data_IF_787865713151
#
_entry.id   IF_787865713151
#
_cell.length_a   1.000
_cell.length_b   1.000
_cell.length_c   1.000
_cell.angle_alpha   90.00
_cell.angle_beta   90.00
_cell.angle_gamma   90.00
#
_symmetry.space_group_name_H-M   'P 1'
#
loop_
_entity.id
_entity.type
_entity.pdbx_description
1 polymer ?
#
# COMPACT_ATOMS: atom_id res chain seq x y z
N UNK A 1 -3.69 -11.41 10.79
CA UNK A 1 -4.56 -10.01 10.13
C UNK A 1 -4.45 -10.02 8.86
N UNK A 2 -5.79 -9.76 7.94
CA UNK A 2 -5.85 -10.46 7.08
C UNK A 2 -6.05 -9.19 5.81
N UNK A 3 -4.79 -9.19 5.19
CA UNK A 3 -4.36 -7.91 4.33
C UNK A 3 -5.39 -8.18 3.22
N UNK A 4 -6.42 -9.27 2.34
CA UNK A 4 -6.87 -9.10 1.47
C UNK A 4 -7.95 -7.89 1.06
N UNK A 5 -8.35 -7.43 1.63
CA UNK A 5 -9.49 -5.75 1.61
C UNK A 5 -8.50 -5.15 1.20
N UNK A 6 -7.20 -5.06 1.55
CA UNK A 6 -6.58 -3.25 1.22
C UNK A 6 -5.93 -3.69 -0.08
N UNK A 7 -5.41 -5.37 -0.44
CA UNK A 7 -4.77 -5.95 -1.66
C UNK A 7 -5.97 -5.67 -2.73
N UNK A 8 -7.51 -5.58 -2.46
CA UNK A 8 -8.38 -5.38 -3.90
C UNK A 8 -8.65 -3.80 -3.79
N UNK A 9 -8.75 -3.06 -2.81
CA UNK A 9 -8.27 -1.58 -3.15
C UNK A 9 -7.22 -1.23 -3.89
N UNK A 10 -6.29 -1.64 -3.49
CA UNK A 10 -5.21 -1.27 -4.40
C UNK A 10 -5.02 -1.74 -5.84
N UNK A 11 -5.66 -3.25 -6.12
CA UNK A 11 -5.97 -3.64 -7.78
C UNK A 11 -6.61 -2.77 -8.29
N UNK A 12 -7.50 -2.14 -7.58
CA UNK A 12 -8.69 -1.33 -8.68
C UNK A 12 -7.50 0.17 -8.82
N UNK A 13 -7.24 0.36 -7.88
CA UNK A 13 -6.59 1.76 -7.96
C UNK A 13 -5.39 1.46 -8.97
N UNK A 14 -4.29 0.61 -9.29
CA UNK A 14 -3.55 0.01 -10.21
C UNK A 14 -4.39 -0.19 -11.67
N UNK A 15 -5.37 -0.77 -11.59
CA UNK A 15 -6.93 -1.00 -12.79
C UNK A 15 -6.74 0.31 -13.25
N UNK A 16 -7.40 1.10 -12.41
CA UNK A 16 -7.82 2.99 -13.02
C UNK A 16 -6.39 3.91 -13.29
N UNK A 17 -5.42 3.33 -12.84
CA UNK A 17 -4.07 4.31 -13.39
C UNK A 17 -3.86 3.14 -14.83
N UNK A 18 -4.14 2.12 -14.68
CA UNK A 18 -3.64 1.44 -16.14
C UNK A 18 -4.80 2.05 -17.48
N UNK A 19 -5.88 2.07 -16.82
CA UNK A 19 -7.26 2.00 -17.73
C UNK A 19 -7.05 4.01 -18.15
N UNK A 20 -6.84 4.81 -17.21
CA UNK A 20 -6.21 6.15 -17.64
C UNK A 20 -4.70 6.35 -18.10
N UNK A 21 -4.14 5.83 -17.94
CA UNK A 21 -2.69 5.90 -18.71
C UNK A 21 -2.54 7.12 -20.23
N UNK A 22 -3.41 6.22 -20.76
CA UNK A 22 -3.22 7.17 -22.00
C UNK A 22 -4.00 8.51 -22.16
N UNK A 23 -4.57 8.64 -21.06
CA UNK A 23 -5.45 10.01 -21.55
C UNK A 23 -4.77 11.07 -20.41
N UNK A 24 -3.97 10.42 -19.42
CA UNK A 24 -3.26 11.61 -18.64
C UNK A 24 -2.01 10.79 -18.65
N UNK A 25 -0.85 11.97 -19.10
CA UNK A 25 0.60 11.48 -18.84
C UNK A 25 0.62 11.58 -18.06
N UNK A 26 0.04 11.82 -16.66
CA UNK A 26 1.19 12.07 -15.24
C UNK A 26 1.05 10.55 -14.85
N UNK A 27 0.31 9.51 -15.16
CA UNK A 27 0.07 8.36 -14.95
C UNK A 27 1.54 7.15 -15.58
N UNK A 28 1.45 7.70 -16.53
CA UNK A 28 3.17 7.52 -17.15
C UNK A 28 4.44 7.25 -16.66
N UNK A 29 4.33 8.20 -15.50
CA UNK A 29 5.46 8.41 -14.72
C UNK A 29 5.38 7.68 -13.41
N UNK A 30 4.46 6.53 -13.20
CA UNK A 30 3.95 5.57 -12.45
C UNK A 30 4.48 4.25 -12.73
N UNK A 31 4.95 3.97 -14.09
CA UNK A 31 5.23 2.71 -14.43
C UNK A 31 6.66 2.45 -14.35
N UNK A 32 7.55 1.20 -13.97
CA UNK A 32 8.95 1.16 -14.15
C UNK A 32 9.00 -0.18 -15.31
N UNK A 33 10.15 0.24 -16.28
CA UNK A 33 10.68 -0.19 -16.89
C UNK A 33 11.85 -1.32 -16.57
N UNK A 34 11.95 -2.76 -16.57
CA UNK A 34 13.09 -3.49 -16.14
C UNK A 34 14.47 -2.73 -17.08
N UNK A 35 13.88 -2.77 -18.20
CA UNK A 35 15.48 -2.82 -19.58
C UNK A 35 14.94 -2.08 -20.23
N UNK A 36 15.98 -1.24 -20.83
CA UNK A 36 15.78 -0.02 -22.11
C UNK A 36 15.88 -1.17 -23.37
N UNK A 37 16.39 -2.09 -23.55
CA UNK A 37 16.44 -2.92 -24.21
C UNK A 37 15.63 -4.02 -25.01
N UNK A 38 14.71 -4.20 -24.23
CA UNK A 38 13.40 -5.49 -24.73
C UNK A 38 12.34 -4.34 -24.80
N UNK A 39 11.32 -4.63 -26.01
CA UNK A 39 10.30 -4.19 -26.21
C UNK A 39 9.37 -4.91 -25.70
N UNK A 40 9.80 -6.46 -25.39
CA UNK A 40 8.77 -7.25 -24.94
C UNK A 40 8.09 -7.74 -23.28
N UNK A 41 8.87 -6.64 -22.34
CA UNK A 41 8.24 -6.84 -21.11
C UNK A 41 7.54 -5.99 -21.18
N UNK A 42 5.92 -5.99 -20.76
CA UNK A 42 5.43 -4.66 -20.27
C UNK A 42 5.63 -3.71 -18.98
N UNK A 43 5.55 -2.69 -19.38
CA UNK A 43 6.12 -1.73 -18.40
C UNK A 43 4.93 -1.67 -17.11
N UNK A 44 5.54 -2.19 -15.92
CA UNK A 44 4.34 -2.40 -14.34
C UNK A 44 4.24 -0.96 -13.68
N UNK A 45 3.57 -1.15 -12.64
CA UNK A 45 3.14 0.04 -12.08
C UNK A 45 4.27 -0.22 -10.45
N UNK A 46 4.70 1.05 -10.18
CA UNK A 46 5.95 0.78 -9.23
C UNK A 46 5.31 0.17 -7.64
N UNK A 47 4.38 0.16 -7.62
CA UNK A 47 3.46 -0.27 -6.50
C UNK A 47 3.79 -2.16 -6.34
N UNK A 48 4.27 -2.52 -5.19
CA UNK A 48 3.85 -4.11 -5.35
C UNK A 48 2.74 -4.48 -4.81
N UNK A 49 2.26 -4.97 -5.64
CA UNK A 49 0.40 -5.54 -5.12
C UNK A 49 1.09 -7.36 -4.19
N UNK A 50 2.00 -7.79 -4.07
CA UNK A 50 2.29 -9.19 -3.88
C UNK A 50 2.59 -8.92 -2.33
N UNK A 51 2.44 -7.78 -1.65
CA UNK A 51 2.35 -7.52 -0.19
C UNK A 51 1.23 -7.69 0.37
N UNK A 52 -0.33 -7.93 -0.34
CA UNK A 52 -1.44 -7.42 0.89
C UNK A 52 -2.18 -8.93 0.42
N UNK A 53 -0.71 -9.73 1.33
CA UNK A 53 -1.70 -11.88 1.27
C UNK A 53 -1.76 -11.47 3.25
N UNK A 54 -2.73 -12.28 3.48
CA UNK A 54 -2.91 -13.02 4.99
C UNK A 54 -1.60 -13.14 5.47
N UNK A 55 -1.36 -12.29 6.74
CA UNK A 55 -0.11 -12.81 7.47
C UNK A 55 0.89 -12.57 6.98
N UNK A 56 0.68 -11.65 6.03
CA UNK A 56 2.33 -11.13 5.50
C UNK A 56 3.33 -10.42 6.41
N UNK A 57 4.58 -10.43 6.81
CA UNK A 57 5.42 -10.12 7.57
C UNK A 57 6.43 -8.74 6.47
N UNK A 58 5.82 -7.41 7.39
CA UNK A 58 6.54 -6.83 6.94
C UNK A 58 8.12 -6.11 7.99
N UNK A 59 8.72 -5.36 6.78
CA UNK A 59 10.01 -4.99 7.60
C UNK A 59 9.79 -4.47 8.43
N UNK A 60 10.59 -4.17 9.98
CA UNK A 60 9.92 -3.37 11.32
C UNK A 60 11.26 -1.73 10.80
N UNK A 61 11.18 -0.69 11.52
CA UNK A 61 11.64 0.35 11.28
C UNK A 61 12.52 -0.13 11.76
N UNK A 62 14.11 1.00 11.30
CA UNK A 62 15.21 0.59 12.14
C UNK A 62 15.86 -1.51 11.80
N UNK A 63 15.36 -1.98 10.97
CA UNK A 63 15.95 -3.06 10.70
C UNK A 63 16.79 -3.29 9.48
N UNK A 64 17.58 -4.26 9.13
CA UNK A 64 18.04 -5.02 7.97
C UNK A 64 17.82 -6.30 7.79
N UNK A 65 18.23 -6.30 6.29
CA UNK A 65 17.75 -7.86 6.00
C UNK A 65 18.77 -8.71 6.60
N UNK A 66 18.43 -10.00 6.66
CA UNK A 66 19.38 -10.75 6.83
C UNK A 66 20.89 -10.80 5.82
N UNK A 67 22.00 -10.30 6.34
CA UNK A 67 23.22 -10.67 5.44
C UNK A 67 23.37 -9.14 4.89
N UNK A 68 22.32 -7.97 4.79
CA UNK A 68 22.63 -6.95 4.56
C UNK A 68 22.77 -5.91 5.81
N UNK A 69 23.54 -4.66 5.13
CA UNK A 69 23.80 -3.33 6.14
C UNK A 69 22.99 -2.63 6.39
N UNK A 70 21.90 -2.58 4.75
CA UNK A 70 20.68 -1.25 4.96
C UNK A 70 19.69 -1.48 5.77
N UNK A 71 19.73 -0.32 6.52
CA UNK A 71 18.78 -0.41 7.62
C UNK A 71 17.37 0.12 6.58
N UNK A 72 16.11 0.04 6.64
CA UNK A 72 14.84 0.70 6.64
C UNK A 72 14.95 1.75 7.77
N UNK A 73 15.25 2.85 7.45
CA UNK A 73 15.21 4.39 8.06
C UNK A 73 13.57 5.24 7.21
N UNK A 74 12.94 6.05 7.99
CA UNK A 74 12.43 7.13 7.83
C UNK A 74 12.52 7.88 6.40
N UNK A 75 11.72 8.61 5.28
CA UNK A 75 12.61 9.40 4.40
C UNK A 75 11.92 10.92 5.16
N UNK A 76 12.55 11.98 4.81
CA UNK A 76 11.71 13.48 5.17
C UNK A 76 10.71 13.75 4.74
N UNK A 77 10.02 12.62 4.46
CA UNK A 77 8.36 12.76 3.94
C UNK A 77 7.43 12.83 5.20
N UNK A 78 6.88 14.34 5.46
CA UNK A 78 5.41 14.41 6.17
C UNK A 78 5.05 14.24 7.32
N UNK A 79 5.44 12.86 7.65
CA UNK A 79 5.12 12.34 9.06
C UNK A 79 6.45 12.32 10.24
N UNK A 80 7.56 11.65 9.91
CA UNK A 80 8.59 10.81 10.57
C UNK A 80 9.69 12.12 10.85
N UNK A 81 9.85 13.25 10.12
CA UNK A 81 10.42 14.55 10.64
C UNK A 81 9.43 15.60 11.84
N UNK A 82 8.67 14.82 12.21
CA UNK A 82 7.90 15.61 13.19
C UNK A 82 8.14 15.44 14.78
N UNK A 83 8.71 13.67 14.84
CA UNK A 83 8.42 12.64 15.82
C UNK A 83 10.21 12.91 16.34
N UNK A 84 9.10 13.12 17.85
CA UNK A 84 10.49 13.62 18.54
C UNK A 84 11.84 12.19 19.24
N UNK A 85 10.93 11.41 19.16
CA UNK A 85 11.80 9.96 19.29
C UNK A 85 11.75 8.73 18.75
N UNK A 86 12.68 7.91 18.46
CA UNK A 86 12.64 6.65 17.88
C UNK A 86 11.52 5.95 18.15
N UNK A 87 11.22 5.42 19.50
CA UNK A 87 9.74 4.94 20.00
C UNK A 87 8.19 5.35 19.43
N UNK A 88 8.29 6.78 19.38
CA UNK A 88 7.12 7.33 18.60
C UNK A 88 6.69 6.99 16.98
N UNK A 89 8.86 6.86 16.38
CA UNK A 89 8.14 6.79 14.94
C UNK A 89 8.27 5.52 14.40
N UNK A 90 9.16 4.11 15.72
CA UNK A 90 8.48 2.65 15.36
C UNK A 90 7.43 2.03 16.09
N UNK A 91 6.45 2.74 16.59
CA UNK A 91 4.82 2.17 16.99
C UNK A 91 4.03 3.01 16.09
N UNK A 92 4.47 4.49 15.41
CA UNK A 92 4.04 5.03 14.34
C UNK A 92 3.85 3.88 12.54
N UNK A 93 5.14 3.12 12.58
CA UNK A 93 5.53 2.39 11.21
C UNK A 93 4.88 0.78 11.58
N UNK A 94 4.37 0.94 12.58
CA UNK A 94 3.43 -0.48 12.71
C UNK A 94 2.15 -0.67 12.30
N UNK A 95 2.00 -1.68 11.17
CA UNK A 95 1.00 -1.57 10.02
C UNK A 95 -0.69 -1.75 10.64
N UNK A 96 -0.11 -2.67 11.70
CA UNK A 96 -1.36 -3.00 12.72
C UNK A 96 -1.28 -1.99 14.08
N UNK A 97 -0.86 -1.07 14.13
CA UNK A 97 -1.01 0.03 15.42
C UNK A 97 -2.44 0.46 14.89
N UNK A 98 -3.70 0.74 14.99
CA UNK A 98 -4.60 0.95 14.66
C UNK A 98 -4.72 2.12 16.31
N UNK A 99 -5.70 3.02 15.54
CA UNK A 99 -5.81 4.17 17.00
C UNK A 99 -6.85 3.19 17.74
N UNK A 100 -6.62 3.44 19.24
CA UNK A 100 -7.54 2.69 19.92
C UNK A 100 -9.58 2.87 19.81
N UNK A 101 -9.13 4.48 19.11
CA UNK A 101 -10.54 5.07 18.94
C UNK A 101 -11.13 4.85 17.37
N UNK A 102 -10.63 4.11 16.88
CA UNK A 102 -10.97 3.67 14.86
C UNK A 102 -12.99 3.70 15.33
N UNK A 103 -12.72 4.76 14.97
CA UNK A 103 -14.79 5.13 14.87
C UNK A 103 -15.03 4.33 13.15
N UNK A 104 -13.85 4.12 12.17
CA UNK A 104 -14.02 4.24 10.70
C UNK A 104 -13.46 3.41 9.92
N UNK A 105 -13.80 2.15 9.76
CA UNK A 105 -13.04 0.49 9.09
C UNK A 105 -13.72 1.38 7.20
N UNK A 106 -12.32 1.56 6.74
CA UNK A 106 -12.39 1.40 5.23
C UNK A 106 -12.69 0.24 4.58
N UNK A 107 -13.75 -0.34 3.73
CA UNK A 107 -14.00 -1.34 3.77
C UNK A 107 -14.13 -1.49 2.45
N UNK A 108 -13.13 -2.85 1.48
CA UNK A 108 -13.63 -2.82 -0.33
C UNK A 108 -13.24 -4.09 -0.01
N UNK A 109 -15.18 -4.17 -1.10
CA UNK A 109 -15.27 -5.38 -1.07
C UNK A 109 -16.00 -5.84 -2.62
N UNK A 110 -15.02 -6.71 -3.48
CA UNK A 110 -15.31 -7.39 -5.01
C UNK A 110 -16.78 -7.28 -4.82
N UNK A 111 -17.42 -6.80 -5.93
CA UNK A 111 -18.86 -6.85 -5.98
C UNK A 111 -19.19 -7.57 -6.62
N UNK A 112 -19.69 -9.19 -6.42
CA UNK A 112 -20.02 -10.64 -6.83
C UNK A 112 -20.86 -10.27 -7.82
N UNK A 113 -21.83 -9.18 -8.16
CA UNK A 113 -22.84 -9.23 -9.01
C UNK A 113 -22.37 -7.95 -10.31
N UNK A 114 -21.25 -7.23 -10.25
CA UNK A 114 -20.91 -6.45 -10.81
C UNK A 114 -18.77 -5.86 -10.98
N UNK A 115 -18.88 -6.89 -11.76
CA UNK A 115 -17.64 -7.30 -12.09
C UNK A 115 -15.96 -6.39 -12.81
N UNK A 116 -17.03 -4.98 -11.84
CA UNK A 116 -16.12 -3.35 -12.08
C UNK A 116 -16.60 -2.47 -11.25
N UNK A 117 -17.13 -2.57 -10.14
CA UNK A 117 -17.59 -1.61 -9.17
C UNK A 117 -17.36 -2.08 -7.87
N UNK A 118 -16.35 -1.51 -7.07
CA UNK A 118 -15.60 -1.38 -6.22
C UNK A 118 -16.54 -0.75 -5.18
N UNK A 119 -17.34 -1.21 -4.25
CA UNK A 119 -18.36 -0.68 -3.15
C UNK A 119 -17.30 0.17 -2.23
N UNK A 120 -17.33 1.58 -1.69
CA UNK A 120 -16.87 1.96 -1.25
C UNK A 120 -17.00 2.26 0.57
N UNK A 121 -17.46 1.44 1.34
CA UNK A 121 -18.33 1.63 2.62
C UNK A 121 -17.45 2.66 3.70
N UNK A 122 -17.83 2.93 4.30
CA UNK A 122 -17.19 3.49 5.73
C UNK A 122 -18.26 2.66 7.19
N UNK A 123 -17.78 1.03 7.53
CA UNK A 123 -18.68 1.07 9.06
C UNK A 123 -17.92 1.44 10.34
N UNK A 124 -18.99 1.77 10.86
CA UNK A 124 -19.06 2.20 12.14
C UNK A 124 -18.53 1.00 13.02
N UNK A 125 -17.25 1.24 13.60
CA UNK A 125 -16.57 0.55 14.30
C UNK A 125 -17.48 0.43 15.57
N UNK A 126 -18.58 -0.47 16.17
CA UNK A 126 -19.65 -0.70 16.79
C UNK A 126 -19.26 -2.04 18.38
N UNK A 127 -18.00 -1.68 18.62
CA UNK A 127 -17.22 -2.70 19.85
C UNK A 127 -17.64 -2.01 21.21
N UNK A 128 -18.63 -2.16 21.39
CA UNK A 128 -18.52 -2.11 23.08
C UNK A 128 -18.33 -2.99 23.61
#
# INVERSE_FOLDING_TARGET
MDNSHAGAFVTEICSRISSARERDGRFGNLFIRKDSSSCDYPSKLFVDTAVYTRNRCFRLALSSRAGKNSVLLPTGRFKANKMQCEEEMFRASLICNLDVDCEKLLVCKPDLDCIKTLHLDTEVNSSL
#
